data_IF_293422329702
#
_entry.id   IF_293422329702
#
_cell.length_a   1.000
_cell.length_b   1.000
_cell.length_c   1.000
_cell.angle_alpha   90.00
_cell.angle_beta   90.00
_cell.angle_gamma   90.00
#
_symmetry.space_group_name_H-M   'P 1'
#
loop_
_entity.id
_entity.type
_entity.pdbx_description
1 polymer ?
#
# COMPACT_ATOMS: atom_id res chain seq x y z
N UNK A 1 56.15 -19.83 56.40
CA UNK A 1 54.96 -19.43 56.03
C UNK A 1 55.19 -17.57 55.13
N UNK A 2 55.19 -17.81 53.93
CA UNK A 2 54.88 -16.94 53.03
C UNK A 2 53.38 -15.98 53.11
N UNK A 3 53.92 -14.76 53.64
CA UNK A 3 53.28 -13.57 53.91
C UNK A 3 52.43 -13.10 52.78
N UNK A 4 50.93 -13.67 53.11
CA UNK A 4 49.42 -12.98 51.93
C UNK A 4 49.30 -12.21 51.98
N UNK A 5 50.14 -10.60 52.51
CA UNK A 5 50.53 -9.78 52.57
C UNK A 5 51.42 -9.65 50.93
N UNK A 6 52.36 -10.19 50.78
CA UNK A 6 53.00 -9.74 49.88
C UNK A 6 52.64 -10.31 48.51
N UNK A 7 51.23 -11.22 48.26
CA UNK A 7 50.46 -11.74 47.04
C UNK A 7 49.72 -10.77 47.17
N UNK A 8 48.82 -10.25 48.06
CA UNK A 8 47.75 -9.09 47.46
C UNK A 8 48.78 -7.58 46.58
N UNK A 9 49.85 -7.58 46.91
CA UNK A 9 50.31 -6.49 46.30
C UNK A 9 50.95 -6.80 44.86
N UNK A 10 50.95 -7.91 44.52
CA UNK A 10 50.88 -8.51 42.84
C UNK A 10 49.74 -8.52 41.87
N UNK A 11 48.70 -8.27 42.59
CA UNK A 11 47.35 -7.66 41.89
C UNK A 11 47.19 -6.34 41.98
N UNK A 12 48.02 -6.01 40.70
CA UNK A 12 47.35 -4.60 40.59
C UNK A 12 46.22 -4.35 40.09
N UNK A 13 45.31 -3.22 41.51
CA UNK A 13 44.13 -3.40 40.95
C UNK A 13 43.42 -2.83 39.43
N UNK A 14 43.01 -3.35 38.79
CA UNK A 14 42.87 -2.65 37.27
C UNK A 14 41.14 -2.10 37.20
N UNK A 15 40.71 -1.47 38.59
CA UNK A 15 39.12 -1.21 39.00
C UNK A 15 39.28 0.07 37.93
N UNK A 16 39.63 1.15 37.27
CA UNK A 16 39.86 1.85 37.00
C UNK A 16 39.97 1.89 35.17
N UNK A 17 40.19 1.07 34.31
CA UNK A 17 40.49 0.97 32.79
C UNK A 17 39.39 -0.24 32.78
N UNK A 18 39.04 -1.33 33.51
CA UNK A 18 37.60 -1.73 32.82
C UNK A 18 36.59 -0.90 33.36
N UNK A 19 36.31 0.32 33.34
CA UNK A 19 35.27 1.36 33.45
C UNK A 19 35.62 2.77 32.61
N UNK A 20 36.80 2.57 32.18
CA UNK A 20 37.08 3.23 31.05
C UNK A 20 37.14 2.99 29.99
N UNK A 21 37.26 1.54 29.34
CA UNK A 21 37.05 0.97 28.22
C UNK A 21 35.32 0.81 27.61
N UNK A 22 34.70 -0.01 29.05
CA UNK A 22 33.24 -0.13 29.22
C UNK A 22 32.47 1.54 28.80
N UNK A 23 32.89 2.45 29.19
CA UNK A 23 32.86 3.90 28.62
C UNK A 23 33.29 4.22 27.45
N UNK A 24 34.09 4.18 26.91
CA UNK A 24 34.84 4.04 25.65
C UNK A 24 34.11 3.52 25.00
N UNK A 25 33.96 2.26 24.91
CA UNK A 25 33.04 1.52 23.71
C UNK A 25 31.80 1.62 24.03
N UNK A 26 30.85 1.80 25.14
CA UNK A 26 29.40 2.29 25.63
C UNK A 26 29.18 3.98 24.59
N UNK A 27 30.40 4.99 24.33
CA UNK A 27 30.20 5.99 24.17
C UNK A 27 30.41 5.99 22.73
N UNK A 28 31.10 5.36 22.24
CA UNK A 28 31.52 5.05 20.81
C UNK A 28 30.12 4.74 20.07
N UNK A 29 29.27 3.04 20.43
CA UNK A 29 28.28 2.41 20.57
C UNK A 29 26.98 3.52 20.36
N UNK A 30 27.15 4.38 21.21
CA UNK A 30 26.36 5.45 21.37
C UNK A 30 26.19 6.48 20.25
N UNK A 31 27.44 7.02 20.24
CA UNK A 31 27.90 7.58 18.72
C UNK A 31 27.34 6.83 17.23
N UNK A 32 27.75 5.83 17.33
CA UNK A 32 27.45 4.99 16.17
C UNK A 32 25.67 5.14 15.56
N UNK A 33 25.28 4.53 16.68
CA UNK A 33 23.75 4.60 16.82
C UNK A 33 22.80 5.77 16.61
N UNK A 34 23.61 7.21 17.34
CA UNK A 34 23.21 7.86 17.03
C UNK A 34 22.99 8.95 15.36
N UNK A 35 24.44 8.14 15.08
CA UNK A 35 24.56 8.90 13.73
C UNK A 35 23.63 7.86 12.48
N UNK A 36 23.41 6.97 12.88
CA UNK A 36 22.58 5.82 12.16
C UNK A 36 21.58 5.69 12.39
N UNK A 37 21.18 6.24 13.12
CA UNK A 37 19.35 6.35 13.85
C UNK A 37 18.72 7.03 12.52
N UNK A 38 19.02 8.22 11.85
CA UNK A 38 18.61 9.08 10.92
C UNK A 38 18.41 8.10 9.58
N UNK A 39 19.57 7.39 9.55
CA UNK A 39 19.49 6.52 8.10
C UNK A 39 18.54 5.19 8.11
N UNK A 40 18.83 4.51 9.58
CA UNK A 40 17.56 3.95 9.77
C UNK A 40 16.24 3.95 9.52
N UNK A 41 16.21 5.19 9.83
CA UNK A 41 14.69 5.69 9.72
C UNK A 41 14.36 5.73 8.38
N UNK A 42 15.18 6.44 7.33
CA UNK A 42 15.00 6.65 6.25
C UNK A 42 14.89 5.22 5.27
N UNK A 43 15.79 4.22 5.50
CA UNK A 43 15.81 2.74 5.03
C UNK A 43 14.42 2.14 5.64
N UNK A 44 14.16 2.05 6.77
CA UNK A 44 12.95 1.69 7.23
C UNK A 44 11.38 1.80 6.69
N UNK A 45 11.63 3.20 6.22
CA UNK A 45 10.21 3.89 5.44
C UNK A 45 10.07 3.62 3.92
N UNK A 46 11.40 3.43 3.26
CA UNK A 46 11.51 2.46 2.22
C UNK A 46 11.28 1.18 1.72
N UNK A 47 11.48 0.27 3.15
CA UNK A 47 11.18 -0.89 3.25
C UNK A 47 9.79 -0.72 3.09
N UNK A 48 9.04 -0.33 3.77
CA UNK A 48 7.78 0.02 3.60
C UNK A 48 6.73 -0.19 2.76
N UNK A 49 7.45 1.07 1.68
CA UNK A 49 6.87 1.30 0.50
C UNK A 49 6.79 -0.09 -0.60
N UNK A 50 8.34 -0.26 -0.48
CA UNK A 50 8.79 -1.64 -1.05
C UNK A 50 7.46 -2.71 -1.03
N UNK A 51 7.27 -3.41 0.08
CA UNK A 51 6.56 -4.29 0.90
C UNK A 51 5.29 -3.83 0.40
N UNK A 52 4.45 -2.58 0.60
CA UNK A 52 3.23 -2.15 0.23
C UNK A 52 3.12 -2.64 -1.70
N UNK A 53 4.09 -2.18 -2.03
CA UNK A 53 4.13 -2.17 -3.73
C UNK A 53 3.91 -4.38 -4.08
N UNK A 54 4.61 -4.83 -3.10
CA UNK A 54 4.63 -6.51 -3.22
C UNK A 54 3.64 -7.04 -3.03
N UNK A 55 3.26 -6.19 -2.01
CA UNK A 55 1.22 -7.01 -1.69
C UNK A 55 0.62 -6.59 -2.77
N UNK A 56 0.35 -5.08 -2.99
CA UNK A 56 -0.29 -4.29 -4.31
C UNK A 56 -0.20 -5.88 -5.44
N UNK A 57 0.74 -5.71 -5.89
CA UNK A 57 1.26 -6.77 -6.74
C UNK A 57 0.52 -8.30 -6.89
N UNK A 58 0.79 -8.72 -5.29
CA UNK A 58 -0.52 -10.02 -5.18
C UNK A 58 -1.99 -10.00 -4.94
N UNK A 59 -2.38 -9.03 -5.08
CA UNK A 59 -3.77 -8.63 -5.06
C UNK A 59 -3.46 -8.48 -6.66
N UNK A 60 -2.91 -7.19 -7.79
CA UNK A 60 -3.44 -7.69 -9.09
C UNK A 60 -3.25 -8.83 -9.42
N UNK A 61 -2.28 -9.77 -9.05
CA UNK A 61 -2.29 -11.46 -9.74
C UNK A 61 -3.78 -11.86 -9.36
N UNK A 62 -3.70 -11.76 -7.85
CA UNK A 62 -5.31 -12.75 -7.79
C UNK A 62 -6.10 -11.85 -8.31
N UNK A 63 -6.33 -11.29 -8.63
CA UNK A 63 -7.33 -9.99 -9.52
C UNK A 63 -7.55 -10.71 -11.22
N UNK A 64 -6.02 -10.93 -11.68
CA UNK A 64 -6.01 -11.44 -12.94
C UNK A 64 -6.55 -12.66 -12.88
N UNK A 65 -6.32 -13.50 -11.76
CA UNK A 65 -6.37 -15.28 -12.16
C UNK A 65 -8.25 -14.61 -11.98
N UNK A 66 -9.14 -13.92 -11.05
CA UNK A 66 -10.23 -14.11 -11.16
C UNK A 66 -10.78 -13.33 -12.36
N UNK A 67 -10.69 -12.94 -13.33
CA UNK A 67 -10.64 -12.27 -14.12
C UNK A 67 -10.58 -12.98 -15.23
N UNK A 68 -9.82 -13.93 -15.06
CA UNK A 68 -9.39 -15.14 -16.26
C UNK A 68 -10.57 -16.79 -16.10
N UNK A 69 -10.91 -16.47 -14.93
CA UNK A 69 -11.86 -17.52 -14.16
C UNK A 69 -13.14 -17.17 -14.74
N UNK A 70 -13.09 -15.62 -14.56
CA UNK A 70 -14.49 -15.11 -15.16
C UNK A 70 -14.86 -15.07 -16.67
N UNK A 71 -13.94 -15.08 -17.48
CA UNK A 71 -13.63 -14.99 -19.31
C UNK A 71 -14.26 -16.57 -19.60
N UNK A 72 -13.45 -17.33 -18.93
CA UNK A 72 -14.28 -18.64 -18.73
C UNK A 72 -15.52 -19.41 -18.12
N UNK A 73 -15.82 -18.36 -17.46
CA UNK A 73 -17.55 -19.18 -16.65
C UNK A 73 -18.68 -18.11 -17.20
N UNK A 74 -18.37 -16.44 -17.34
CA UNK A 74 -19.30 -15.87 -17.71
C UNK A 74 -19.14 -14.85 -19.27
N UNK A 75 -18.56 -16.21 -20.17
CA UNK A 75 -18.06 -15.43 -21.27
C UNK A 75 -17.01 -13.90 -21.53
N UNK A 76 -17.43 -12.86 -20.59
CA UNK A 76 -15.94 -11.97 -20.79
C UNK A 76 -15.80 -12.31 -19.44
N UNK A 77 -14.56 -11.49 -19.07
CA UNK A 77 -13.99 -11.38 -17.68
C UNK A 77 -14.18 -9.57 -17.28
N UNK A 78 -14.54 -10.23 -15.84
CA UNK A 78 -14.90 -8.42 -14.90
C UNK A 78 -13.79 -8.97 -13.81
N UNK A 79 -13.26 -7.67 -13.06
CA UNK A 79 -12.90 -7.81 -11.81
C UNK A 79 -14.06 -7.97 -10.65
N UNK A 80 -12.83 -8.67 -9.37
CA UNK A 80 -13.95 -8.71 -7.61
C UNK A 80 -14.53 -7.01 -7.69
N UNK A 81 -16.25 -7.37 -7.43
CA UNK A 81 -16.97 -6.15 -7.33
C UNK A 81 -17.34 -5.52 -8.13
N UNK A 82 -16.97 -6.17 -9.57
CA UNK A 82 -18.09 -5.09 -10.85
C UNK A 82 -19.18 -6.23 -10.85
N UNK A 83 -20.11 -5.94 -11.02
CA UNK A 83 -21.40 -6.48 -11.52
C UNK A 83 -21.43 -7.51 -13.00
N UNK A 84 -20.84 -6.88 -13.83
CA UNK A 84 -20.62 -6.67 -14.81
C UNK A 84 -19.53 -6.08 -15.62
N UNK A 85 -18.45 -6.25 -16.60
CA UNK A 85 -17.43 -5.95 -17.21
C UNK A 85 -17.27 -4.28 -17.51
N UNK A 86 -18.84 -4.03 -17.91
CA UNK A 86 -19.23 -2.66 -18.37
C UNK A 86 -19.84 -1.95 -17.07
N UNK A 87 -19.74 -2.04 -16.13
CA UNK A 87 -19.65 -1.68 -14.89
C UNK A 87 -18.95 -1.02 -13.64
N UNK A 88 -18.95 0.21 -13.78
CA UNK A 88 -17.86 0.63 -12.67
C UNK A 88 -17.84 0.37 -11.37
N UNK A 89 -16.72 0.05 -10.69
CA UNK A 89 -16.52 0.36 -9.36
C UNK A 89 -15.67 1.53 -8.88
N UNK A 90 -15.86 2.09 -7.81
CA UNK A 90 -16.00 3.62 -7.38
C UNK A 90 -16.49 4.58 -7.97
N UNK A 91 -16.08 6.12 -7.77
CA UNK A 91 -16.69 6.80 -7.98
C UNK A 91 -16.04 7.90 -8.62
N UNK A 92 -14.84 7.70 -9.70
CA UNK A 92 -14.50 8.71 -10.99
C UNK A 92 -15.06 7.98 -12.44
N UNK A 93 -15.67 9.39 -13.20
CA UNK A 93 -16.19 9.05 -14.50
C UNK A 93 -15.12 8.35 -15.58
N UNK A 94 -13.90 9.22 -15.48
CA UNK A 94 -13.05 8.54 -16.23
C UNK A 94 -11.96 8.61 -15.78
N UNK A 95 -10.60 7.65 -16.26
CA UNK A 95 -9.32 7.77 -16.22
C UNK A 95 -8.58 8.85 -15.96
N UNK A 96 -9.21 9.64 -16.62
CA UNK A 96 -8.09 10.92 -16.54
C UNK A 96 -8.67 11.95 -14.97
N UNK A 97 -9.85 11.91 -14.50
CA UNK A 97 -10.26 12.31 -12.96
C UNK A 97 -9.73 11.65 -11.97
N UNK A 98 -9.44 9.98 -12.45
CA UNK A 98 -9.07 9.05 -11.57
C UNK A 98 -7.34 9.81 -11.55
N UNK A 99 -6.29 9.60 -12.48
CA UNK A 99 -5.37 10.18 -13.02
C UNK A 99 -5.21 11.79 -12.09
N UNK A 100 -5.59 12.46 -12.11
CA UNK A 100 -5.62 13.92 -11.82
C UNK A 100 -6.04 13.76 -10.56
N UNK A 101 -6.15 13.22 -9.54
CA UNK A 101 -6.26 12.97 -7.98
C UNK A 101 -4.96 11.63 -7.51
N UNK A 102 -4.48 11.00 -8.26
CA UNK A 102 -3.54 9.97 -7.88
C UNK A 102 -2.39 9.75 -8.90
N UNK A 103 -2.33 10.46 -10.10
CA UNK A 103 -1.32 10.26 -11.02
C UNK A 103 -0.06 11.38 -10.45
N UNK A 104 1.11 10.93 -11.98
CA UNK A 104 2.18 11.92 -11.51
C UNK A 104 2.15 13.64 -11.63
N UNK A 105 0.49 13.70 -12.27
CA UNK A 105 0.43 14.90 -12.82
C UNK A 105 -0.47 15.74 -12.04
N UNK A 106 -0.88 14.85 -10.52
CA UNK A 106 -2.12 15.27 -9.74
C UNK A 106 -1.13 16.56 -9.35
N UNK A 107 -2.14 17.58 -9.35
CA UNK A 107 -1.64 18.86 -8.67
C UNK A 107 -1.74 18.58 -6.84
N UNK A 108 -0.67 18.60 -5.98
CA UNK A 108 -0.08 18.21 -4.78
C UNK A 108 -0.69 19.60 -3.87
N UNK A 109 -1.95 20.16 -4.20
CA UNK A 109 -2.76 20.65 -3.07
C UNK A 109 -4.03 20.21 -2.78
N UNK A 110 -4.63 19.02 -4.06
CA UNK A 110 -5.68 18.32 -4.48
C UNK A 110 -5.16 16.64 -4.57
N UNK A 111 -4.18 16.28 -4.23
CA UNK A 111 -3.45 15.05 -4.63
C UNK A 111 -4.32 13.93 -3.67
N UNK A 112 -4.59 12.75 -3.98
CA UNK A 112 -4.63 11.75 -2.84
C UNK A 112 -3.81 11.40 -1.99
N UNK A 113 -3.22 12.01 -1.21
CA UNK A 113 -1.61 11.83 -0.78
C UNK A 113 -1.58 11.45 0.82
N UNK A 114 -3.10 11.25 1.23
CA UNK A 114 -2.95 11.06 2.53
C UNK A 114 -4.40 10.06 3.11
N UNK A 115 -4.51 9.41 4.33
CA UNK A 115 -5.34 8.37 4.31
C UNK A 115 -6.89 8.95 4.40
N UNK A 116 -6.63 10.39 5.20
CA UNK A 116 -8.02 11.22 5.63
C UNK A 116 -8.95 12.02 4.46
N UNK A 117 -8.32 12.13 3.41
CA UNK A 117 -8.70 12.91 2.14
C UNK A 117 -9.81 12.21 1.53
N UNK A 118 -10.82 12.93 1.71
CA UNK A 118 -12.15 13.12 1.28
C UNK A 118 -12.36 12.25 0.02
N UNK A 119 -11.45 12.34 -1.01
CA UNK A 119 -11.28 11.23 -2.11
C UNK A 119 -11.57 9.96 -1.91
N UNK A 120 -11.17 9.63 -0.68
CA UNK A 120 -11.07 8.20 -0.55
C UNK A 120 -12.64 7.28 -0.24
N UNK A 121 -13.72 8.23 -0.17
CA UNK A 121 -15.28 7.83 -0.26
C UNK A 121 -15.92 7.50 -1.89
N UNK A 122 -14.76 7.64 -2.98
CA UNK A 122 -14.71 7.24 -4.56
C UNK A 122 -14.07 5.94 -4.72
N UNK A 123 -13.05 5.04 -3.76
CA UNK A 123 -12.46 4.52 -3.85
C UNK A 123 -13.37 2.85 -2.64
N UNK A 124 -12.96 2.23 -2.89
CA UNK A 124 -13.44 0.69 -2.49
C UNK A 124 -12.69 0.19 -1.73
N UNK A 125 -12.92 -0.26 -0.52
CA UNK A 125 -11.97 -1.44 0.36
C UNK A 125 -11.92 -2.83 -0.60
N UNK A 126 -10.28 -3.20 -0.45
CA UNK A 126 -10.15 -4.48 -0.79
C UNK A 126 -10.52 -6.09 0.33
N UNK A 127 -10.72 -6.13 1.10
CA UNK A 127 -10.59 -6.36 2.60
C UNK A 127 -12.01 -6.39 3.64
N UNK A 128 -12.19 -5.27 3.10
CA UNK A 128 -13.38 -4.96 3.83
C UNK A 128 -13.47 -3.93 5.12
N UNK A 129 -14.03 -2.84 5.24
CA UNK A 129 -13.32 -1.73 6.60
C UNK A 129 -13.22 -2.33 7.66
N UNK A 130 -13.87 -3.68 8.17
CA UNK A 130 -13.68 -3.95 9.48
C UNK A 130 -13.25 -5.24 9.40
N UNK A 131 -12.43 -5.66 8.44
CA UNK A 131 -11.28 -7.13 8.60
C UNK A 131 -10.26 -6.84 9.45
N UNK A 132 -10.33 -8.30 10.07
CA UNK A 132 -9.39 -8.42 11.38
C UNK A 132 -8.27 -8.56 10.90
N UNK A 133 -7.29 -7.51 11.81
CA UNK A 133 -6.28 -7.40 11.15
C UNK A 133 -5.60 -6.28 10.56
N UNK A 134 -6.58 -5.98 9.36
CA UNK A 134 -6.53 -4.93 8.25
C UNK A 134 -7.81 -3.56 8.18
N UNK A 135 -7.92 -3.60 9.44
CA UNK A 135 -9.28 -2.22 9.14
C UNK A 135 -8.54 -0.90 9.23
N UNK A 136 -9.58 -0.33 8.45
CA UNK A 136 -9.54 1.19 8.10
C UNK A 136 -9.44 2.35 8.93
N UNK A 137 -8.60 2.82 8.81
CA UNK A 137 -8.30 4.28 9.95
C UNK A 137 -10.15 4.79 10.20
N UNK A 138 -9.99 5.09 11.08
CA UNK A 138 -10.91 5.33 11.71
C UNK A 138 -11.51 7.01 10.84
N UNK A 139 -10.53 7.93 10.37
CA UNK A 139 -10.43 9.47 9.53
C UNK A 139 -10.26 9.11 7.75
N UNK A 140 -10.34 7.78 7.91
CA UNK A 140 -10.57 7.58 6.04
C UNK A 140 -11.81 7.59 5.86
N UNK A 141 -12.34 8.16 4.62
CA UNK A 141 -13.67 8.31 4.02
C UNK A 141 -13.82 7.05 3.33
N UNK A 142 -12.67 6.20 3.28
CA UNK A 142 -12.94 4.50 2.29
C UNK A 142 -14.22 3.85 2.68
N UNK A 143 -14.90 3.07 1.75
CA UNK A 143 -16.07 2.64 2.03
C UNK A 143 -15.96 1.40 1.79
N UNK A 144 -16.85 0.51 2.26
CA UNK A 144 -17.16 -0.86 1.24
C UNK A 144 -18.04 -0.63 -0.20
N UNK A 145 -17.99 -2.24 -0.81
CA UNK A 145 -18.66 -1.94 -2.13
C UNK A 145 -20.39 -2.25 -1.34
N UNK A 146 -21.17 -1.59 -2.21
CA UNK A 146 -22.19 -1.96 -1.82
C UNK A 146 -22.97 -2.77 -2.56
N UNK A 147 -22.71 -2.94 -4.17
CA UNK A 147 -23.33 -4.11 -4.91
C UNK A 147 -23.34 -5.38 -4.57
N UNK A 148 -21.89 -6.00 -6.01
CA UNK A 148 -21.37 -7.38 -5.77
C UNK A 148 -20.58 -6.60 -4.82
N UNK A 149 -20.42 -7.39 -3.55
CA UNK A 149 -19.35 -6.96 -2.11
C UNK A 149 -18.13 -7.39 -2.54
N UNK A 150 -17.11 -6.34 -3.13
CA UNK A 150 -16.06 -6.66 -3.78
C UNK A 150 -14.82 -7.32 -2.95
N UNK A 151 -15.44 -7.06 -1.29
CA UNK A 151 -14.33 -7.39 0.03
C UNK A 151 -14.45 -8.83 -0.20
N UNK A 152 -15.92 -9.33 -0.54
CA UNK A 152 -15.97 -10.98 -0.50
C UNK A 152 -15.42 -11.58 -0.79
N UNK A 153 -15.53 -10.98 -2.70
CA UNK A 153 -14.73 -11.49 -3.83
C UNK A 153 -13.50 -12.01 -3.52
N UNK A 154 -12.44 -10.14 -2.89
CA UNK A 154 -11.24 -10.59 -2.27
C UNK A 154 -10.84 -11.32 -1.55
N UNK A 155 -11.58 -11.42 -0.52
CA UNK A 155 -11.39 -12.38 0.56
C UNK A 155 -11.38 -13.79 0.43
N UNK A 156 -12.18 -13.82 -0.40
CA UNK A 156 -12.18 -15.76 -1.02
C UNK A 156 -11.07 -15.61 -2.02
N UNK A 157 -10.51 -15.12 -2.81
CA UNK A 157 -9.31 -15.36 -3.60
C UNK A 157 -8.11 -15.03 -2.21
N UNK A 158 -8.02 -14.52 -1.44
CA UNK A 158 -7.28 -14.41 -0.47
C UNK A 158 -7.15 -15.72 1.20
N UNK A 159 -8.19 -16.77 0.59
CA UNK A 159 -8.32 -17.98 1.49
C UNK A 159 -9.20 -17.48 2.99
N UNK A 160 -10.08 -16.09 2.84
CA UNK A 160 -10.10 -15.45 4.57
C UNK A 160 -9.38 -14.70 5.11
N UNK A 161 -7.58 -14.67 4.44
CA UNK A 161 -6.99 -14.04 5.55
C UNK A 161 -6.71 -12.08 4.33
N UNK A 162 -6.95 -11.46 5.08
CA UNK A 162 -6.41 -10.21 4.69
C UNK A 162 -5.55 -9.38 5.04
N UNK A 163 -4.92 -9.26 3.90
CA UNK A 163 -3.02 -8.42 3.74
C UNK A 163 -3.12 -7.42 4.59
N UNK A 164 -2.29 -7.09 5.43
CA UNK A 164 -2.25 -5.57 6.11
C UNK A 164 -1.15 -4.91 5.55
N UNK A 165 -1.56 -3.80 5.15
CA UNK A 165 -1.01 -2.52 5.40
C UNK A 165 0.62 -2.37 6.13
N UNK A 166 1.63 -1.86 5.88
CA UNK A 166 3.05 -2.25 6.85
C UNK A 166 2.72 -0.87 7.31
N UNK A 167 1.67 0.67 6.90
CA UNK A 167 1.38 1.68 7.56
C UNK A 167 0.59 1.44 8.58
N UNK A 168 0.60 2.21 9.48
CA UNK A 168 -0.51 2.51 10.60
C UNK A 168 -1.62 2.77 10.09
N UNK A 169 -1.84 3.60 9.21
CA UNK A 169 -3.24 4.33 8.82
C UNK A 169 -3.14 3.72 7.38
N UNK A 170 -2.70 2.90 6.84
CA UNK A 170 -2.77 2.50 5.32
C UNK A 170 -3.60 1.49 5.37
N UNK A 171 -4.36 1.27 4.65
CA UNK A 171 -5.68 0.60 3.84
C UNK A 171 -5.59 0.29 2.37
N UNK A 172 -5.66 -1.40 1.61
CA UNK A 172 -5.61 -1.75 0.42
C UNK A 172 -6.87 -1.41 -0.10
N UNK A 173 -6.74 -0.53 -0.91
CA UNK A 173 -8.20 0.44 -2.33
C UNK A 173 -8.04 -0.34 -3.09
N UNK A 174 -9.06 -0.33 -3.91
CA UNK A 174 -9.61 -0.37 -5.07
C UNK A 174 -10.53 0.70 -6.22
N UNK A 175 -10.56 0.61 -7.24
CA UNK A 175 -11.18 1.20 -8.47
C UNK A 175 -10.92 0.09 -9.50
N UNK A 176 -12.19 -0.03 -10.62
CA UNK A 176 -12.14 -0.32 -11.68
C UNK A 176 -13.26 0.90 -12.36
N UNK A 177 -12.67 0.96 -13.67
CA UNK A 177 -13.05 1.42 -14.34
C UNK A 177 -13.75 0.33 -15.36
N UNK A 178 -14.99 1.11 -16.09
CA UNK A 178 -15.44 -0.09 -17.10
C UNK A 178 -15.01 -0.49 -18.33
N UNK A 179 -14.89 -1.90 -18.36
CA UNK A 179 -14.44 -1.94 -20.05
C UNK A 179 -15.59 -2.03 -21.16
N UNK A 180 -15.30 -2.40 -22.17
CA UNK A 180 -16.47 -1.71 -23.62
C UNK A 180 -16.03 -0.24 -23.77
N UNK A 181 -15.53 0.40 -23.52
CA UNK A 181 -15.16 1.70 -23.29
C UNK A 181 -13.79 2.19 -23.69
N UNK A 182 -13.05 3.27 -24.26
CA UNK A 182 -11.68 3.88 -24.46
C UNK A 182 -11.87 5.33 -23.93
N UNK A 183 -11.11 5.79 -23.47
CA UNK A 183 -10.94 7.64 -23.25
C UNK A 183 -10.14 8.03 -24.37
N UNK A 184 -10.77 8.52 -25.39
CA UNK A 184 -10.16 9.47 -26.31
C UNK A 184 -9.61 11.01 -25.88
N UNK A 185 -8.90 12.06 -26.38
CA UNK A 185 -9.10 13.32 -26.55
C UNK A 185 -8.82 13.62 -28.11
N UNK A 186 -10.56 13.78 -28.55
CA UNK A 186 -10.59 13.98 -29.89
C UNK A 186 -9.87 15.15 -30.17
N UNK A 187 -10.05 15.94 -29.72
CA UNK A 187 -9.20 17.64 -29.72
C UNK A 187 -8.27 18.12 -29.09
N UNK A 188 -7.90 16.99 -28.24
CA UNK A 188 -6.07 17.55 -28.15
C UNK A 188 -6.06 18.54 -27.02
N UNK A 189 -7.73 18.88 -25.95
CA UNK A 189 -7.65 19.68 -24.89
C UNK A 189 -7.68 19.05 -23.80
N UNK A 190 -7.06 18.00 -23.76
CA UNK A 190 -7.03 17.51 -22.12
C UNK A 190 -8.67 17.29 -21.21
N UNK A 191 -10.10 17.19 -22.36
CA UNK A 191 -11.25 16.79 -22.42
C UNK A 191 -11.50 15.18 -22.96
N UNK A 192 -11.17 14.37 -21.90
CA UNK A 192 -11.59 12.90 -22.21
C UNK A 192 -12.91 12.50 -22.33
N UNK A 193 -13.51 12.27 -23.52
CA UNK A 193 -14.46 11.34 -23.54
C UNK A 193 -14.73 9.43 -24.10
N UNK A 194 -15.78 9.13 -23.38
CA UNK A 194 -15.98 7.80 -23.00
C UNK A 194 -16.05 7.28 -24.60
N UNK A 195 -15.22 6.75 -25.05
CA UNK A 195 -15.95 6.08 -26.61
C UNK A 195 -16.06 4.74 -26.41
N UNK A 196 -17.16 3.48 -27.02
CA UNK A 196 -17.45 2.90 -27.32
C UNK A 196 -16.32 2.29 -27.80
N UNK A 197 -15.57 1.44 -27.03
CA UNK A 197 -14.63 -0.03 -27.42
C UNK A 197 -15.08 -1.09 -27.09
N UNK A 198 -15.63 -2.21 -28.10
CA UNK A 198 -15.99 -3.60 -27.85
C UNK A 198 -15.18 -4.68 -27.35
N UNK A 199 -13.56 -4.60 -27.61
CA UNK A 199 -12.77 -5.20 -27.10
C UNK A 199 -12.28 -4.69 -26.02
N UNK A 200 -12.03 -3.62 -25.48
CA UNK A 200 -11.12 -3.06 -24.57
C UNK A 200 -11.83 -3.89 -22.62
N UNK A 201 -10.57 -4.56 -22.23
CA UNK A 201 -11.22 -4.81 -21.18
C UNK A 201 -11.47 -3.88 -20.01
N UNK A 202 -11.90 -3.87 -18.78
CA UNK A 202 -12.05 -3.59 -17.67
C UNK A 202 -10.76 -2.84 -17.58
N UNK A 203 -10.24 -1.85 -16.69
CA UNK A 203 -9.21 -1.41 -16.02
C UNK A 203 -9.01 -1.45 -14.66
N UNK A 204 -8.20 -1.72 -13.58
CA UNK A 204 -8.11 -2.14 -12.22
C UNK A 204 -7.04 -1.35 -11.94
N UNK A 205 -7.40 -0.81 -11.08
CA UNK A 205 -6.21 0.13 -10.00
C UNK A 205 -6.16 -0.24 -8.34
N UNK A 206 -5.01 -0.47 -7.94
CA UNK A 206 -5.03 -1.00 -6.75
C UNK A 206 -4.29 0.01 -5.70
N UNK A 207 -3.94 0.49 -4.56
CA UNK A 207 -3.41 1.67 -4.31
C UNK A 207 -3.27 1.09 -2.67
N UNK A 208 -2.59 1.54 -1.82
CA UNK A 208 -2.60 1.67 0.05
C UNK A 208 -3.17 3.09 0.17
N UNK A 209 -3.97 3.23 0.69
CA UNK A 209 -4.92 4.22 1.06
C UNK A 209 -4.10 5.51 2.09
N UNK A 210 -2.76 4.93 2.86
CA UNK A 210 -1.84 5.93 3.34
C UNK A 210 -0.94 6.84 2.23
N UNK A 211 -1.23 6.46 0.97
CA UNK A 211 -0.40 7.32 -0.07
C UNK A 211 -1.19 6.79 -1.49
N UNK A 212 -2.02 6.85 -1.39
CA UNK A 212 -2.42 6.66 -2.86
C UNK A 212 -2.23 7.15 -4.47
N UNK A 213 -1.42 8.29 -3.97
CA UNK A 213 -1.01 9.21 -5.31
C UNK A 213 0.76 8.46 -5.64
N UNK A 214 1.43 7.71 -4.76
CA UNK A 214 1.96 7.43 -4.66
C UNK A 214 2.67 5.73 -4.60
N UNK A 215 1.59 5.21 -4.38
CA UNK A 215 1.54 3.67 -4.07
C UNK A 215 0.26 2.87 -4.43
N UNK A 216 -0.05 3.13 -5.87
CA UNK A 216 -0.79 2.83 -6.40
C UNK A 216 -0.16 1.65 -7.82
N UNK A 217 -1.34 1.01 -8.35
CA UNK A 217 -0.52 0.14 -9.54
C UNK A 217 -2.03 -0.01 -10.25
N UNK A 218 -1.58 0.55 -11.74
CA UNK A 218 -2.74 -0.38 -13.14
C UNK A 218 -2.84 -1.40 -13.27
N UNK A 219 -3.50 -2.03 -13.50
CA UNK A 219 -3.47 -3.42 -13.82
C UNK A 219 -4.55 -3.33 -15.27
N UNK A 220 -4.80 -4.02 -16.92
CA UNK A 220 -5.12 -4.05 -17.87
C UNK A 220 -5.04 -4.86 -18.38
N UNK A 221 -5.81 -6.44 -18.54
CA UNK A 221 -5.63 -7.43 -19.22
C UNK A 221 -5.46 -7.54 -20.88
#
# INVERSE_FOLDING_TARGET
>A
MIELKNIKKKFKSISGNSLAEFAVTTAMMATLATTAAPRFSGIGEGAKEKKTLAEIDKIVIASSNFFNNRVTAEGRGRFPGQEKYNIAVGGYDSEVMLLSAIGEDADESTAFNTYDHGEGAKWRSIFGTTAAGANKATESAVIDDQGTEGHVEYMAEFANNAIKSPFQDGHYIYIVLPGGVDYVDPDGDGTYVAVQCLECSPILYVADNENPSKLFKKYQP
#
